data_IF_248929860632
#
_entry.id   IF_248929860632
#
_cell.length_a   1.000
_cell.length_b   1.000
_cell.length_c   1.000
_cell.angle_alpha   90.00
_cell.angle_beta   90.00
_cell.angle_gamma   90.00
#
_symmetry.space_group_name_H-M   'P 1'
#
loop_
_entity.id
_entity.type
_entity.pdbx_description
1 polymer ?
#
# COMPACT_ATOMS: atom_id res chain seq x y z
N UNK A 1 -8.36 -83.54 15.46
CA UNK A 1 -8.31 -83.60 13.56
C UNK A 1 -10.27 -83.39 13.66
N UNK A 2 -10.52 -82.44 12.90
CA UNK A 2 -11.51 -82.43 12.41
C UNK A 2 -11.50 -80.45 11.51
N UNK A 3 -11.88 -80.45 9.98
CA UNK A 3 -11.79 -79.23 9.56
C UNK A 3 -13.34 -78.47 9.64
N UNK A 4 -13.25 -77.32 9.58
CA UNK A 4 -13.81 -76.46 7.87
C UNK A 4 -14.65 -75.14 8.78
N UNK A 5 -13.40 -73.91 7.70
CA UNK A 5 -14.27 -73.49 6.46
C UNK A 5 -14.66 -71.86 6.99
N UNK A 6 -13.96 -71.16 5.79
CA UNK A 6 -14.83 -70.02 5.09
C UNK A 6 -15.17 -68.65 5.38
N UNK A 7 -14.26 -67.45 4.98
CA UNK A 7 -14.44 -66.45 4.50
C UNK A 7 -14.47 -64.82 5.24
N UNK A 8 -13.87 -63.98 4.39
CA UNK A 8 -14.16 -62.53 4.61
C UNK A 8 -13.43 -61.82 5.96
N UNK A 9 -12.77 -60.66 5.69
CA UNK A 9 -12.58 -59.68 4.47
C UNK A 9 -11.97 -58.53 4.86
N UNK A 10 -11.57 -57.93 3.38
CA UNK A 10 -10.39 -56.78 3.48
C UNK A 10 -10.82 -55.40 5.04
N UNK A 11 -9.62 -55.35 5.54
CA UNK A 11 -9.59 -53.79 5.70
C UNK A 11 -8.18 -53.32 4.92
N UNK A 12 -8.32 -52.23 4.03
CA UNK A 12 -6.96 -51.07 4.21
C UNK A 12 -7.15 -50.02 5.17
N UNK A 13 -6.37 -49.97 5.71
CA UNK A 13 -6.21 -48.27 6.15
C UNK A 13 -5.14 -47.46 5.31
N UNK A 14 -6.43 -47.32 4.29
CA UNK A 14 -5.76 -45.41 3.83
C UNK A 14 -5.64 -44.60 5.07
N UNK A 15 -4.11 -44.02 4.76
CA UNK A 15 -4.14 -42.94 5.91
C UNK A 15 -4.54 -41.60 5.23
N UNK A 16 -5.81 -41.23 5.95
CA UNK A 16 -6.30 -40.09 5.34
C UNK A 16 -5.54 -38.87 5.72
N UNK A 17 -4.66 -38.43 4.60
CA UNK A 17 -3.57 -37.08 5.33
C UNK A 17 -4.32 -35.77 4.97
N UNK A 18 -5.82 -35.62 4.92
CA UNK A 18 -6.36 -34.32 4.52
C UNK A 18 -6.90 -33.74 5.71
N UNK A 19 -6.24 -34.18 7.18
CA UNK A 19 -6.86 -33.90 8.34
C UNK A 19 -6.13 -31.76 8.43
N UNK A 20 -6.68 -30.72 7.81
CA UNK A 20 -6.54 -29.94 7.82
C UNK A 20 -5.96 -29.08 9.23
N UNK A 21 -4.93 -29.49 9.63
CA UNK A 21 -4.05 -28.81 10.81
C UNK A 21 -4.98 -27.51 11.27
N UNK A 22 -5.70 -27.41 12.37
CA UNK A 22 -6.26 -25.84 12.92
C UNK A 22 -5.16 -25.35 12.84
N UNK A 23 -5.22 -24.17 12.07
CA UNK A 23 -4.39 -22.85 11.57
C UNK A 23 -4.35 -22.26 13.58
N UNK A 24 -3.04 -22.07 13.87
CA UNK A 24 -2.72 -21.69 15.50
C UNK A 24 -2.91 -20.03 15.23
N UNK A 25 -3.89 -19.72 15.87
CA UNK A 25 -4.25 -18.32 16.30
C UNK A 25 -2.91 -17.54 15.99
N UNK A 26 -2.56 -16.59 15.31
CA UNK A 26 -1.28 -15.57 15.67
C UNK A 26 -1.73 -15.32 16.88
N UNK A 27 -0.33 -15.62 17.59
CA UNK A 27 0.06 -14.94 19.41
C UNK A 27 0.01 -13.10 18.66
N UNK A 28 -1.06 -12.43 19.05
CA UNK A 28 -1.00 -11.14 19.55
C UNK A 28 0.32 -10.32 19.60
N UNK A 29 0.48 -9.42 18.77
CA UNK A 29 1.86 -8.52 18.74
C UNK A 29 2.39 -8.32 19.77
N UNK A 30 1.36 -7.27 20.70
CA UNK A 30 1.76 -6.60 22.34
C UNK A 30 1.99 -7.98 22.73
N UNK A 31 1.44 -9.03 22.83
CA UNK A 31 1.71 -10.49 23.96
C UNK A 31 3.10 -10.88 23.64
N UNK A 32 3.53 -10.73 22.20
CA UNK A 32 5.08 -10.79 21.84
C UNK A 32 6.13 -9.87 22.78
N UNK A 33 5.83 -8.30 22.35
CA UNK A 33 6.58 -7.43 23.23
C UNK A 33 6.38 -7.62 24.69
N UNK A 34 5.76 -7.50 25.31
CA UNK A 34 5.75 -8.36 26.52
C UNK A 34 6.52 -9.15 26.91
N UNK A 35 6.12 -10.51 26.48
CA UNK A 35 7.49 -11.37 26.85
C UNK A 35 8.87 -11.21 26.33
N UNK A 36 8.85 -9.97 25.16
CA UNK A 36 10.29 -10.07 25.27
C UNK A 36 10.91 -8.62 26.22
N UNK A 37 10.04 -7.99 26.66
CA UNK A 37 10.31 -7.05 27.86
C UNK A 37 11.07 -8.11 28.70
N UNK A 38 10.02 -8.96 29.07
CA UNK A 38 10.21 -9.59 30.91
C UNK A 38 11.52 -10.70 30.28
N UNK A 39 12.05 -10.86 29.28
CA UNK A 39 13.29 -11.64 29.13
C UNK A 39 14.44 -10.58 28.70
N UNK A 40 14.38 -9.34 29.03
CA UNK A 40 15.43 -8.58 28.35
C UNK A 40 15.76 -8.94 27.39
N UNK A 41 14.80 -9.33 26.39
CA UNK A 41 15.17 -9.06 25.07
C UNK A 41 14.88 -7.30 24.59
N UNK A 42 14.83 -6.76 23.59
CA UNK A 42 14.49 -5.44 23.20
C UNK A 42 14.09 -5.56 21.64
N UNK A 43 13.22 -6.98 21.20
CA UNK A 43 12.92 -7.39 19.87
C UNK A 43 14.03 -7.34 19.05
N UNK A 44 13.54 -7.58 17.72
CA UNK A 44 14.75 -7.82 16.45
C UNK A 44 15.01 -6.30 16.27
N UNK A 45 16.04 -5.89 15.11
CA UNK A 45 16.61 -4.86 14.49
C UNK A 45 18.04 -4.03 15.64
N UNK A 46 17.44 -3.05 15.43
CA UNK A 46 18.30 -2.13 16.20
C UNK A 46 18.00 -2.10 17.83
N UNK A 47 18.68 -1.81 18.83
CA UNK A 47 18.36 -2.01 20.27
C UNK A 47 18.04 -0.45 20.59
N UNK A 48 17.13 -0.65 21.32
CA UNK A 48 16.34 0.66 22.14
C UNK A 48 17.07 0.42 23.29
N UNK A 49 16.92 1.58 24.41
CA UNK A 49 17.21 0.98 25.89
C UNK A 49 16.42 0.80 26.37
N UNK A 50 16.24 0.15 27.19
CA UNK A 50 15.15 -0.69 28.29
C UNK A 50 13.79 -0.27 28.42
N UNK A 51 14.24 1.02 29.43
CA UNK A 51 13.39 1.86 29.85
C UNK A 51 12.52 2.45 28.49
N UNK A 52 12.84 2.38 27.09
CA UNK A 52 12.69 3.05 26.16
C UNK A 52 11.45 1.98 25.69
N UNK A 53 12.02 0.90 25.47
CA UNK A 53 11.00 -0.35 25.09
C UNK A 53 9.85 -0.62 25.80
N UNK A 54 10.17 -0.63 27.24
CA UNK A 54 8.93 -0.78 28.54
C UNK A 54 8.14 0.28 27.99
N UNK A 55 8.16 1.53 27.99
CA UNK A 55 7.48 2.48 27.90
C UNK A 55 6.72 2.32 26.75
N UNK A 56 6.84 1.88 25.26
CA UNK A 56 6.35 2.02 24.02
C UNK A 56 5.71 0.42 24.64
N UNK A 57 6.09 -0.16 25.22
CA UNK A 57 5.00 -1.62 25.59
C UNK A 57 3.84 -0.87 26.10
N UNK A 58 4.07 -0.32 27.35
CA UNK A 58 2.52 0.50 27.99
C UNK A 58 2.15 1.51 27.06
N UNK A 59 2.82 2.38 26.03
CA UNK A 59 1.70 3.10 25.02
C UNK A 59 0.69 2.29 24.29
N UNK A 60 1.68 0.77 23.64
CA UNK A 60 1.24 0.09 22.88
C UNK A 60 -0.33 -0.39 23.76
N UNK A 61 -0.50 -0.50 24.53
CA UNK A 61 -1.37 -1.09 25.70
C UNK A 61 -2.77 -0.16 26.24
N UNK A 62 -1.87 1.35 26.24
CA UNK A 62 -2.76 2.57 26.52
C UNK A 62 -3.20 2.73 25.06
N UNK A 63 -3.29 2.53 23.77
CA UNK A 63 -3.54 2.68 22.85
C UNK A 63 -4.52 1.55 22.19
N UNK A 64 -4.32 0.19 22.91
CA UNK A 64 -5.37 -0.76 22.72
C UNK A 64 -6.66 -0.50 23.39
N UNK A 65 -6.21 -0.07 24.49
CA UNK A 65 -8.21 1.11 25.09
C UNK A 65 -8.98 1.69 24.55
N UNK A 66 -8.19 2.41 23.28
CA UNK A 66 -8.65 3.25 22.30
C UNK A 66 -8.68 4.43 23.41
N UNK A 67 -8.18 5.76 22.58
CA UNK A 67 -7.80 7.29 23.43
C UNK A 67 -9.19 8.01 22.40
N UNK A 68 -10.06 8.22 23.07
CA UNK A 68 -11.60 8.95 22.29
C UNK A 68 -11.02 11.01 22.18
N UNK A 69 -10.57 11.25 23.23
CA UNK A 69 -10.26 12.49 23.26
C UNK A 69 -9.21 13.46 22.08
N UNK A 70 -9.45 14.24 21.40
CA UNK A 70 -8.62 14.29 20.42
C UNK A 70 -7.17 15.18 20.93
N UNK A 71 -7.36 15.81 21.96
CA UNK A 71 -6.60 16.70 22.48
C UNK A 71 -6.08 16.00 23.75
N UNK A 72 -5.70 14.93 24.45
CA UNK A 72 -5.38 13.63 24.83
C UNK A 72 -4.87 12.66 23.99
N UNK A 73 -4.87 12.22 22.75
CA UNK A 73 -4.05 11.82 21.35
C UNK A 73 -3.55 12.56 21.15
N UNK A 74 -2.99 13.96 20.87
CA UNK A 74 -2.04 15.17 20.40
C UNK A 74 -1.31 15.02 21.95
N UNK A 75 -1.54 15.06 23.02
CA UNK A 75 -0.39 14.96 24.00
C UNK A 75 -0.11 13.90 24.36
N UNK A 76 -0.34 12.81 24.57
CA UNK A 76 0.01 11.08 23.88
C UNK A 76 0.99 11.09 22.79
N UNK A 77 0.58 11.67 21.56
CA UNK A 77 1.57 11.66 20.52
C UNK A 77 2.93 12.07 20.65
N UNK A 78 2.43 13.76 21.23
CA UNK A 78 4.09 14.53 20.85
C UNK A 78 4.69 13.98 22.16
N UNK A 79 4.31 13.72 23.56
CA UNK A 79 5.29 12.82 24.89
C UNK A 79 5.94 11.96 24.19
N UNK A 80 5.51 10.64 23.47
CA UNK A 80 6.07 9.75 23.09
C UNK A 80 6.99 9.95 21.73
N UNK A 81 6.85 11.18 20.76
CA UNK A 81 7.74 11.46 19.55
C UNK A 81 9.02 12.14 20.43
N UNK A 82 8.59 13.04 21.90
CA UNK A 82 9.42 13.55 22.63
C UNK A 82 11.27 12.57 23.10
N UNK A 83 10.24 11.74 23.80
CA UNK A 83 10.64 10.69 24.20
C UNK A 83 12.08 9.59 23.17
N UNK A 84 11.88 10.18 21.74
CA UNK A 84 12.50 9.43 20.88
C UNK A 84 13.87 10.25 20.44
N UNK A 85 13.70 11.62 21.50
CA UNK A 85 14.70 12.35 20.62
C UNK A 85 16.18 11.96 20.73
N UNK A 86 16.89 11.93 20.15
CA UNK A 86 18.46 11.43 19.96
C UNK A 86 18.91 9.62 19.54
N UNK A 87 17.12 8.90 19.79
CA UNK A 87 17.35 7.69 19.41
C UNK A 87 16.51 7.21 18.19
N UNK A 88 16.33 8.30 17.15
CA UNK A 88 15.09 7.96 16.05
C UNK A 88 15.60 6.77 15.46
N UNK A 89 17.00 6.92 14.82
CA UNK A 89 17.21 5.98 14.21
C UNK A 89 17.23 4.38 14.62
N UNK A 90 17.65 4.14 15.83
CA UNK A 90 17.30 3.20 16.84
C UNK A 90 15.67 2.82 16.83
N UNK A 91 14.94 3.57 17.15
CA UNK A 91 13.63 3.15 17.45
C UNK A 91 13.01 2.69 15.79
N UNK A 92 13.26 3.52 14.79
CA UNK A 92 12.48 2.84 13.67
C UNK A 92 13.01 2.04 13.13
N UNK A 93 14.59 1.61 13.24
CA UNK A 93 15.16 -0.38 13.09
C UNK A 93 14.73 -1.10 14.11
N UNK A 94 13.45 -0.80 15.17
CA UNK A 94 13.67 -1.63 16.20
C UNK A 94 12.06 -2.20 15.43
N UNK A 95 11.80 -3.77 15.89
CA UNK A 95 10.42 -4.42 15.58
C UNK A 95 9.69 -3.65 16.22
N UNK A 96 9.57 -3.48 17.70
CA UNK A 96 8.91 -2.19 18.63
C UNK A 96 8.22 -1.03 18.18
N UNK A 97 9.69 -0.36 18.09
CA UNK A 97 9.87 1.04 17.90
C UNK A 97 9.37 1.42 15.99
N UNK A 98 9.92 0.59 15.17
CA UNK A 98 8.80 1.07 13.99
C UNK A 98 7.54 0.95 14.10
N UNK A 99 6.51 -0.04 14.60
CA UNK A 99 5.62 -0.04 14.73
C UNK A 99 4.97 0.82 15.65
N UNK A 100 5.57 1.65 16.87
CA UNK A 100 5.42 2.80 17.55
C UNK A 100 5.03 4.15 16.59
N UNK A 101 6.10 3.94 16.12
CA UNK A 101 6.40 5.60 14.75
C UNK A 101 5.24 5.20 13.80
N UNK A 102 4.79 4.32 13.01
CA UNK A 102 3.99 4.10 12.07
C UNK A 102 2.88 4.40 12.40
N UNK A 103 2.34 4.25 13.75
CA UNK A 103 1.02 4.53 14.28
C UNK A 103 0.68 5.87 14.80
N UNK A 104 1.98 6.79 15.00
CA UNK A 104 1.80 8.02 15.79
C UNK A 104 2.02 9.12 14.67
N UNK A 105 3.04 8.87 13.58
CA UNK A 105 3.26 9.73 12.50
C UNK A 105 2.10 10.52 11.93
N UNK A 106 0.87 10.03 11.95
CA UNK A 106 -0.56 10.27 11.16
C UNK A 106 -0.52 11.78 11.66
N UNK A 107 0.08 11.55 13.63
CA UNK A 107 -1.12 12.74 14.21
C UNK A 107 0.10 13.81 14.76
N UNK A 108 1.69 13.36 14.29
CA UNK A 108 2.64 14.27 14.33
C UNK A 108 3.26 15.10 14.46
N UNK A 109 3.19 16.24 14.94
CA UNK A 109 3.83 17.86 15.02
C UNK A 109 4.25 18.02 13.78
N UNK A 110 4.42 19.03 13.19
CA UNK A 110 5.02 19.56 11.79
C UNK A 110 6.63 19.41 12.09
N UNK A 111 6.90 19.63 13.58
CA UNK A 111 8.36 19.46 13.91
C UNK A 111 9.14 18.01 13.99
N UNK A 112 8.02 17.02 14.91
CA UNK A 112 8.49 15.64 14.75
C UNK A 112 8.41 14.94 13.37
N UNK A 113 7.28 15.93 12.21
CA UNK A 113 7.60 15.08 11.29
C UNK A 113 9.15 15.06 10.59
N UNK A 114 8.89 16.09 10.60
CA UNK A 114 10.42 16.37 9.72
C UNK A 114 10.98 16.43 10.35
N UNK A 115 11.80 16.60 11.67
CA UNK A 115 12.67 15.29 12.02
C UNK A 115 12.92 14.13 11.76
N UNK A 116 11.66 13.08 11.48
CA UNK A 116 11.74 11.98 11.07
C UNK A 116 11.96 11.94 9.79
N UNK A 117 11.76 13.01 8.51
CA UNK A 117 12.64 13.01 7.43
C UNK A 117 13.86 13.21 7.08
N UNK A 118 14.27 13.78 7.76
CA UNK A 118 15.82 14.02 7.80
C UNK A 118 16.57 12.96 8.74
N UNK A 119 15.63 12.05 9.65
CA UNK A 119 16.16 10.46 10.53
C UNK A 119 16.58 9.79 9.34
N UNK A 120 15.48 9.69 8.18
CA UNK A 120 15.68 8.76 6.90
C UNK A 120 17.05 9.16 5.65
N UNK A 121 17.52 10.47 5.86
CA UNK A 121 18.11 10.90 4.95
C UNK A 121 19.46 10.15 4.53
N UNK A 122 20.41 9.89 5.59
CA UNK A 122 21.46 9.32 5.30
C UNK A 122 21.72 8.14 4.89
N UNK A 123 20.38 6.60 4.76
CA UNK A 123 20.85 5.99 4.45
C UNK A 123 19.55 5.39 4.06
N UNK A 124 19.00 5.93 2.93
CA UNK A 124 18.02 5.78 2.01
C UNK A 124 17.29 4.14 1.56
N UNK A 125 19.00 3.84 0.76
CA UNK A 125 18.62 2.56 0.26
C UNK A 125 18.70 1.02 1.44
N UNK A 126 19.08 1.59 2.38
CA UNK A 126 19.30 0.01 3.39
C UNK A 126 17.77 0.52 4.14
N UNK A 127 17.12 1.58 4.43
CA UNK A 127 15.99 2.11 5.19
C UNK A 127 14.83 1.42 3.97
N UNK A 128 14.80 1.47 2.86
CA UNK A 128 13.24 1.06 2.00
C UNK A 128 13.88 -0.62 1.74
N UNK A 129 14.83 -1.03 1.74
CA UNK A 129 15.09 -2.31 1.99
C UNK A 129 14.98 -3.32 3.18
N UNK A 130 14.66 -2.88 4.49
CA UNK A 130 14.67 -3.53 5.69
C UNK A 130 13.61 -3.80 5.96
N UNK A 131 13.39 -4.73 7.20
CA UNK A 131 11.80 -5.09 7.36
C UNK A 131 11.29 -4.60 8.34
N UNK A 132 11.50 -3.66 8.59
CA UNK A 132 11.29 -2.67 9.90
C UNK A 132 11.04 -1.03 9.52
N UNK A 133 12.27 -0.74 8.99
CA UNK A 133 12.32 0.58 8.68
C UNK A 133 11.16 1.12 6.89
N UNK A 134 11.64 0.68 6.44
CA UNK A 134 10.86 0.17 5.11
C UNK A 134 9.29 0.92 5.70
N UNK A 135 8.80 0.10 6.79
CA UNK A 135 7.15 0.43 6.89
C UNK A 135 6.87 2.25 7.59
N UNK A 136 8.38 2.42 7.83
CA UNK A 136 8.49 3.92 8.54
C UNK A 136 8.42 4.98 7.28
N UNK A 137 8.89 4.14 6.26
CA UNK A 137 9.57 5.10 5.26
C UNK A 137 7.89 5.47 4.44
N UNK A 138 7.30 4.35 4.20
CA UNK A 138 5.77 4.20 3.85
C UNK A 138 5.47 5.29 4.41
N UNK A 139 5.21 5.12 5.82
CA UNK A 139 3.81 5.92 6.37
C UNK A 139 4.45 7.41 6.44
N UNK A 140 5.85 7.88 6.58
CA UNK A 140 6.43 8.85 6.52
C UNK A 140 6.35 9.94 4.64
N UNK A 141 5.86 9.07 4.02
CA UNK A 141 5.77 9.26 2.53
C UNK A 141 4.38 9.76 2.30
N UNK A 142 3.72 9.20 2.99
CA UNK A 142 1.93 8.90 3.07
C UNK A 142 1.74 10.13 3.62
N UNK A 143 2.15 10.49 4.97
CA UNK A 143 1.88 11.50 5.55
C UNK A 143 2.19 12.69 5.36
N UNK A 144 3.78 12.45 4.61
CA UNK A 144 3.90 13.68 3.83
C UNK A 144 3.19 14.00 2.37
N UNK A 145 3.24 13.82 1.39
CA UNK A 145 2.29 13.28 0.53
C UNK A 145 1.03 14.20 0.85
N UNK A 146 0.37 13.49 1.97
CA UNK A 146 -1.01 13.90 2.37
C UNK A 146 -0.78 15.58 3.11
N UNK A 147 0.07 15.87 4.00
CA UNK A 147 0.03 17.05 3.76
C UNK A 147 0.46 18.15 3.03
N UNK A 148 1.29 17.57 2.10
CA UNK A 148 2.20 18.51 0.91
C UNK A 148 0.48 18.82 0.17
N UNK A 149 -0.42 18.07 -0.10
CA UNK A 149 -1.84 18.30 -1.06
C UNK A 149 -2.63 18.12 -0.32
N UNK A 150 -3.17 18.17 0.80
CA UNK A 150 -4.31 18.75 1.81
C UNK A 150 -5.32 20.19 1.36
N UNK A 151 -4.40 21.25 0.89
CA UNK A 151 -4.57 22.25 0.38
C UNK A 151 -5.26 22.46 -1.16
N UNK A 152 -4.76 21.56 -1.44
CA UNK A 152 -5.34 21.09 -2.81
C UNK A 152 -6.54 20.68 -2.73
N UNK A 153 -7.25 19.83 -2.25
CA UNK A 153 -8.28 19.44 -1.63
C UNK A 153 -9.60 20.67 -1.54
N UNK A 154 -10.23 21.70 -2.75
CA UNK A 154 -11.54 21.90 -2.58
C UNK A 154 -12.80 20.72 -2.10
N UNK A 155 -13.25 21.51 -1.52
CA UNK A 155 -14.58 20.81 -0.55
C UNK A 155 -15.66 19.91 -1.65
N UNK A 156 -15.43 20.19 -3.04
CA UNK A 156 -16.58 19.46 -3.48
C UNK A 156 -15.89 18.56 -4.70
N UNK A 157 -16.31 17.25 -4.04
CA UNK A 157 -16.03 15.80 -4.57
C UNK A 157 -15.53 15.88 -6.02
N UNK A 158 -14.49 15.24 -5.93
CA UNK A 158 -14.28 14.73 -7.42
C UNK A 158 -15.17 13.45 -8.05
N UNK A 159 -16.51 14.46 -8.67
CA UNK A 159 -17.59 13.17 -9.84
C UNK A 159 -16.38 13.35 -11.38
N UNK A 160 -15.57 12.41 -11.09
CA UNK A 160 -15.58 12.37 -12.58
C UNK A 160 -16.35 11.32 -13.48
N UNK A 161 -17.42 12.83 -14.07
CA UNK A 161 -18.13 11.50 -14.83
C UNK A 161 -17.82 13.08 -16.14
N UNK A 162 -17.33 12.64 -17.03
CA UNK A 162 -17.00 14.39 -18.29
C UNK A 162 -17.41 12.93 -19.34
N UNK A 163 -18.55 13.02 -19.77
CA UNK A 163 -19.46 12.51 -21.24
C UNK A 163 -20.49 13.74 -21.80
N UNK A 164 -19.44 15.07 -22.43
CA UNK A 164 -20.01 15.61 -23.22
C UNK A 164 -21.61 16.89 -23.39
N UNK A 165 -21.08 17.93 -24.04
CA UNK A 165 -22.04 18.60 -24.69
C UNK A 165 -22.74 19.99 -23.92
N UNK A 166 -21.83 20.91 -24.47
CA UNK A 166 -22.22 22.47 -24.46
C UNK A 166 -21.75 23.45 -23.53
N UNK A 167 -20.88 24.23 -23.56
CA UNK A 167 -20.70 25.46 -23.09
C UNK A 167 -21.83 26.48 -23.65
N UNK A 168 -21.60 27.63 -23.71
CA UNK A 168 -21.14 28.45 -22.20
C UNK A 168 -22.71 29.59 -21.59
N UNK A 169 -22.34 29.93 -19.96
CA UNK A 169 -22.63 30.98 -20.11
C UNK A 169 -22.33 32.09 -18.66
N UNK A 170 -21.13 33.10 -18.78
CA UNK A 170 -20.60 33.45 -17.40
C UNK A 170 -21.89 34.29 -16.47
N UNK A 171 -21.46 33.93 -15.10
CA UNK A 171 -21.88 34.11 -14.24
C UNK A 171 -20.42 34.26 -13.01
N UNK A 172 -20.09 35.80 -12.60
CA UNK A 172 -18.63 35.79 -12.01
C UNK A 172 -19.63 35.38 -10.54
N UNK A 173 -18.98 34.21 -9.77
CA UNK A 173 -18.90 33.28 -8.72
C UNK A 173 -18.37 34.05 -7.72
N UNK A 174 -18.81 34.75 -6.35
CA UNK A 174 -18.48 35.41 -5.43
C UNK A 174 -17.05 34.35 -4.93
N UNK A 175 -15.85 35.45 -4.65
CA UNK A 175 -14.84 34.36 -3.43
C UNK A 175 -15.21 34.24 -2.31
N UNK A 176 -15.81 32.90 -2.29
CA UNK A 176 -16.01 32.29 -1.00
C UNK A 176 -14.41 32.36 -0.30
N UNK A 177 -14.72 31.97 1.09
CA UNK A 177 -13.65 31.87 1.87
C UNK A 177 -12.25 30.82 1.63
N UNK A 178 -10.77 31.37 1.16
CA UNK A 178 -9.78 30.14 1.45
C UNK A 178 -10.15 29.57 2.92
N UNK A 179 -10.05 28.16 2.14
CA UNK A 179 -10.02 26.97 3.46
C UNK A 179 -8.80 27.42 4.62
N UNK A 180 -8.70 27.75 5.67
CA UNK A 180 -7.63 27.73 6.70
C UNK A 180 -6.56 26.59 6.51
N UNK A 181 -5.28 27.39 5.90
CA UNK A 181 -4.29 25.84 5.66
C UNK A 181 -4.06 25.50 7.10
N UNK A 182 -4.25 24.47 7.37
CA UNK A 182 -4.32 23.56 8.54
C UNK A 182 -2.34 23.71 9.16
N UNK A 183 -1.76 23.90 7.72
CA UNK A 183 -0.49 24.01 7.78
C UNK A 183 0.64 24.99 7.46
N UNK A 184 1.62 25.48 8.08
CA UNK A 184 2.14 26.81 7.63
C UNK A 184 2.74 26.18 6.38
N UNK A 185 3.52 27.72 4.84
CA UNK A 185 3.53 26.78 3.75
C UNK A 185 5.20 26.62 4.53
N UNK A 186 5.88 26.80 5.43
CA UNK A 186 7.46 26.21 4.91
C UNK A 186 6.92 24.66 5.39
N UNK A 187 5.95 24.38 5.95
CA UNK A 187 5.32 22.61 6.39
C UNK A 187 5.09 22.31 4.84
N UNK A 188 4.07 22.78 4.41
CA UNK A 188 3.65 22.33 3.19
C UNK A 188 4.94 22.16 1.67
N UNK A 189 5.93 22.87 2.32
CA UNK A 189 6.96 22.70 1.38
C UNK A 189 8.19 21.81 1.72
N UNK A 190 8.58 21.69 2.58
CA UNK A 190 9.17 20.60 3.37
C UNK A 190 8.27 18.91 2.97
N UNK A 191 7.27 18.86 3.44
CA UNK A 191 6.38 17.77 3.04
C UNK A 191 6.89 17.19 1.42
N UNK A 192 6.73 18.52 0.56
CA UNK A 192 6.20 18.48 -1.26
C UNK A 192 7.85 18.21 -1.16
N UNK A 193 8.88 18.74 -0.95
CA UNK A 193 10.18 18.21 -1.69
C UNK A 193 10.66 17.06 -0.91
N UNK A 194 9.99 16.82 0.47
CA UNK A 194 10.45 15.05 1.22
C UNK A 194 9.77 14.45 0.10
N UNK A 195 8.67 14.45 -0.46
CA UNK A 195 7.65 13.67 -1.33
C UNK A 195 8.47 13.06 -2.60
N UNK A 196 8.53 14.72 -3.11
CA UNK A 196 9.42 14.05 -4.72
C UNK A 196 10.95 13.64 -4.34
N UNK A 197 11.18 14.10 -3.71
CA UNK A 197 12.65 13.33 -2.89
C UNK A 197 12.65 11.43 -2.75
N UNK A 198 11.87 11.38 -2.01
CA UNK A 198 11.63 9.64 -2.24
C UNK A 198 11.41 9.17 -3.31
N UNK A 199 9.92 9.81 -4.18
CA UNK A 199 9.58 9.33 -5.24
C UNK A 199 11.11 9.37 -6.53
N UNK A 200 12.02 10.56 -7.05
CA UNK A 200 12.71 10.62 -7.78
C UNK A 200 14.08 8.95 -7.33
N UNK A 201 14.32 8.74 -5.94
CA UNK A 201 15.13 8.30 -5.53
C UNK A 201 14.56 6.58 -5.49
N UNK A 202 13.40 6.43 -5.07
CA UNK A 202 12.62 5.03 -5.92
C UNK A 202 12.98 4.88 -7.12
N UNK A 203 12.32 5.56 -7.96
CA UNK A 203 12.37 5.31 -9.30
C UNK A 203 13.75 5.42 -9.73
N UNK A 204 15.09 6.22 -9.40
CA UNK A 204 16.33 5.77 -10.08
C UNK A 204 16.63 4.42 -9.34
N UNK A 205 16.21 4.03 -7.98
CA UNK A 205 16.51 2.48 -8.40
C UNK A 205 15.45 1.36 -8.55
N UNK A 206 14.86 1.90 -9.60
CA UNK A 206 13.66 0.70 -10.38
C UNK A 206 13.90 -0.25 -10.38
N UNK A 207 14.87 -0.33 -10.94
CA UNK A 207 15.83 -1.88 -11.26
C UNK A 207 15.83 -3.21 -10.26
N UNK A 208 15.99 -2.58 -9.12
CA UNK A 208 16.58 -3.20 -7.89
C UNK A 208 15.56 -3.20 -7.19
N UNK A 209 14.59 -2.26 -6.80
CA UNK A 209 13.32 -1.37 -6.16
C UNK A 209 12.10 -3.01 -6.72
N UNK A 210 12.15 -3.22 -7.82
CA UNK A 210 10.54 -4.31 -8.48
C UNK A 210 10.95 -5.44 -7.82
N UNK A 211 12.30 -6.02 -7.39
CA UNK A 211 12.23 -7.48 -7.13
C UNK A 211 12.61 -7.42 -5.49
N UNK A 212 12.88 -6.13 -4.96
CA UNK A 212 12.45 -6.38 -3.65
C UNK A 212 11.56 -6.43 -2.75
N UNK A 213 11.32 -7.80 -1.69
CA UNK A 213 10.39 -7.45 -0.76
C UNK A 213 9.93 -6.79 -0.09
N UNK A 214 10.59 -5.40 0.30
CA UNK A 214 10.35 -4.52 1.27
C UNK A 214 10.82 -3.17 0.19
N UNK A 215 11.26 -3.13 -0.53
CA UNK A 215 11.60 -1.83 -1.25
C UNK A 215 10.61 -1.86 -2.86
N UNK A 216 9.67 -2.66 -2.94
CA UNK A 216 8.35 -2.85 -3.88
C UNK A 216 7.58 -2.01 -3.21
N UNK A 217 7.13 -2.25 -2.25
CA UNK A 217 6.40 -1.61 -1.28
C UNK A 217 6.47 -0.48 -0.97
N UNK A 218 7.74 0.50 -1.14
CA UNK A 218 8.03 1.66 -1.39
C UNK A 218 7.61 2.61 -2.59
N UNK A 219 7.87 1.32 -3.99
CA UNK A 219 7.37 1.56 -4.95
C UNK A 219 5.80 2.31 -5.38
N UNK A 220 4.87 1.21 -4.44
CA UNK A 220 3.84 0.80 -4.70
C UNK A 220 3.29 2.29 -3.81
N UNK A 221 4.02 2.67 -2.72
CA UNK A 221 3.51 3.57 -2.14
C UNK A 221 3.59 5.39 -2.69
N UNK A 222 4.82 5.30 -3.20
CA UNK A 222 5.26 6.18 -4.76
C UNK A 222 3.69 6.65 -5.44
N UNK A 223 3.69 5.10 -6.06
CA UNK A 223 2.65 5.17 -7.32
C UNK A 223 1.01 5.99 -6.63
N UNK A 224 0.97 5.58 -5.42
CA UNK A 224 -0.50 5.77 -4.64
C UNK A 224 -0.23 7.42 -4.37
N UNK A 225 0.90 7.37 -3.31
CA UNK A 225 1.06 8.95 -2.96
C UNK A 225 0.69 9.93 -4.52
N UNK A 226 1.64 9.85 -5.26
CA UNK A 226 2.20 10.79 -6.57
C UNK A 226 0.35 10.79 -7.51
N UNK A 227 -0.65 9.83 -7.72
CA UNK A 227 -1.40 9.08 -8.66
C UNK A 227 -2.30 9.91 -7.71
N UNK A 228 -2.58 10.13 -5.98
CA UNK A 228 -3.97 10.27 -5.61
C UNK A 228 -4.41 8.96 -4.50
N UNK A 229 -4.18 8.25 -4.73
CA UNK A 229 -4.61 7.08 -4.31
C UNK A 229 -5.00 6.97 -2.70
N UNK A 230 -5.18 6.59 -2.01
CA UNK A 230 -5.74 6.59 -0.71
C UNK A 230 -5.72 4.92 -0.24
N UNK A 231 -6.85 4.53 -0.80
CA UNK A 231 -6.72 3.04 -0.72
C UNK A 231 -7.22 2.31 -2.47
N UNK A 232 -6.71 1.34 -2.30
CA UNK A 232 -7.02 0.31 -3.82
C UNK A 232 -8.11 -0.64 -3.27
N UNK A 233 -9.07 -0.88 -3.99
CA UNK A 233 -9.87 -1.73 -4.12
C UNK A 233 -9.81 -2.98 -3.08
N UNK A 234 -10.41 -2.99 -2.19
CA UNK A 234 -10.05 -4.55 -1.30
C UNK A 234 -9.12 -4.06 -0.51
N UNK A 235 -8.35 -2.89 0.16
CA UNK A 235 -7.49 -2.65 0.39
C UNK A 235 -8.25 -2.53 1.80
N UNK A 236 -7.77 -2.71 3.16
CA UNK A 236 -8.57 -2.34 4.29
C UNK A 236 -7.73 -0.90 5.17
N UNK A 237 -8.50 0.13 5.46
CA UNK A 237 -7.76 0.94 6.41
C UNK A 237 -6.93 0.64 6.96
N UNK A 238 -5.50 0.71 7.22
CA UNK A 238 -4.51 0.32 8.12
C UNK A 238 -5.41 0.79 9.47
N UNK A 239 -5.74 -0.18 9.92
CA UNK A 239 -6.30 -0.17 11.36
C UNK A 239 -5.80 1.26 12.58
N UNK A 240 -6.67 2.05 12.55
CA UNK A 240 -6.34 3.22 13.36
C UNK A 240 -6.58 2.80 15.17
N UNK A 241 -5.19 2.65 15.66
CA UNK A 241 -5.71 1.57 16.92
C UNK A 241 -6.50 2.90 18.19
N UNK A 242 -6.44 4.17 17.64
CA UNK A 242 -6.80 5.08 18.33
C UNK A 242 -8.46 5.21 17.82
N UNK A 243 -8.88 4.13 17.44
CA UNK A 243 -10.02 4.06 17.42
C UNK A 243 -11.31 5.37 17.78
N UNK A 244 -12.07 6.36 16.76
CA UNK A 244 -13.14 6.83 17.40
C UNK A 244 -14.04 5.46 17.08
N UNK A 245 -14.93 5.27 18.10
CA UNK A 245 -16.07 3.86 17.79
C UNK A 245 -16.76 3.69 16.80
N UNK A 246 -15.40 3.31 15.97
CA UNK A 246 -16.88 2.53 14.69
C UNK A 246 -17.42 1.42 15.38
N UNK A 247 -18.72 1.53 14.96
CA UNK A 247 -19.92 0.72 15.16
C UNK A 247 -19.37 -0.34 15.33
N UNK A 248 -19.15 -1.66 15.88
CA UNK A 248 -18.95 -2.71 15.43
C UNK A 248 -20.40 -3.77 14.46
N UNK A 249 -21.33 -2.80 14.22
CA UNK A 249 -22.22 -3.33 13.25
C UNK A 249 -21.61 -3.08 11.37
N UNK A 250 -21.73 -4.25 11.08
CA UNK A 250 -22.10 -4.48 9.42
C UNK A 250 -20.44 -4.55 8.60
N UNK A 251 -20.18 -6.29 8.75
CA UNK A 251 -19.73 -6.90 7.63
C UNK A 251 -18.54 -6.08 6.73
N UNK A 252 -17.73 -6.87 5.92
CA UNK A 252 -16.95 -6.62 4.77
C UNK A 252 -17.55 -5.35 3.92
N UNK A 253 -16.88 -4.34 4.05
CA UNK A 253 -17.53 -3.00 3.45
C UNK A 253 -17.62 -3.81 1.88
N UNK A 254 -19.25 -3.67 1.24
CA UNK A 254 -19.34 -4.16 -0.18
C UNK A 254 -17.57 -3.36 -1.02
N UNK A 255 -17.51 -4.46 -1.67
CA UNK A 255 -17.01 -4.21 -2.69
C UNK A 255 -17.23 -2.69 -3.34
N UNK A 256 -16.82 -1.63 -3.01
CA UNK A 256 -17.36 -0.23 -3.56
C UNK A 256 -16.41 0.13 -4.64
N UNK A 257 -16.37 -0.89 -5.83
CA UNK A 257 -16.17 -0.72 -7.19
C UNK A 257 -15.37 0.79 -7.76
N UNK A 258 -15.78 1.76 -6.89
CA UNK A 258 -15.77 3.28 -7.20
C UNK A 258 -14.40 3.73 -6.01
N UNK A 259 -13.15 3.84 -6.81
CA UNK A 259 -12.06 4.35 -6.75
C UNK A 259 -12.04 6.17 -6.45
N UNK A 260 -11.77 6.31 -5.42
CA UNK A 260 -11.65 8.28 -5.42
C UNK A 260 -10.20 8.48 -4.88
N UNK A 261 -9.42 9.47 -5.75
CA UNK A 261 -8.87 9.91 -6.13
C UNK A 261 -8.45 10.99 -5.54
N UNK A 262 -7.90 11.25 -4.49
CA UNK A 262 -7.19 12.52 -3.86
C UNK A 262 -6.51 13.67 -5.33
N UNK A 263 -6.84 14.75 -5.46
CA UNK A 263 -6.13 15.89 -6.24
C UNK A 263 -4.55 16.13 -6.19
N UNK A 264 -3.72 16.49 -6.99
CA UNK A 264 -2.15 16.22 -6.83
C UNK A 264 -1.76 17.18 -7.91
N UNK A 265 -0.51 17.42 -7.10
CA UNK A 265 0.05 18.49 -8.52
C UNK A 265 0.27 17.64 -9.96
N UNK A 266 0.31 18.54 -10.93
CA UNK A 266 1.44 18.13 -12.51
C UNK A 266 2.84 17.32 -12.35
N UNK A 267 3.28 18.08 -11.26
CA UNK A 267 5.03 17.16 -10.91
C UNK A 267 4.66 15.68 -10.64
N UNK A 268 3.73 15.60 -10.30
CA UNK A 268 3.53 14.49 -9.19
C UNK A 268 2.79 13.12 -10.80
N UNK A 269 2.14 13.65 -11.06
CA UNK A 269 2.01 12.92 -12.67
C UNK A 269 2.58 12.51 -13.79
N UNK A 270 3.52 13.54 -13.43
CA UNK A 270 4.39 13.10 -14.44
C UNK A 270 5.91 12.20 -14.10
N UNK A 271 5.87 12.32 -12.81
CA UNK A 271 6.89 11.11 -12.12
C UNK A 271 5.65 9.81 -12.36
N UNK A 272 5.01 9.57 -12.25
CA UNK A 272 3.96 8.39 -12.62
C UNK A 272 3.90 8.10 -13.80
N UNK A 273 4.03 8.89 -14.84
CA UNK A 273 4.45 9.08 -16.36
C UNK A 273 5.88 8.25 -16.46
N UNK A 274 6.68 8.72 -16.13
CA UNK A 274 8.43 8.15 -15.51
C UNK A 274 7.82 6.53 -15.91
N UNK A 275 7.64 6.50 -14.44
CA UNK A 275 7.02 5.01 -13.97
C UNK A 275 6.76 4.39 -14.95
N UNK A 276 5.94 4.67 -15.69
CA UNK A 276 5.00 3.37 -16.85
C UNK A 276 6.31 3.76 -17.97
N UNK A 277 6.86 4.88 -18.70
CA UNK A 277 7.81 4.93 -19.90
C UNK A 277 8.99 3.75 -19.59
N UNK A 278 9.77 4.17 -17.92
CA UNK A 278 10.95 3.11 -17.55
C UNK A 278 10.61 1.57 -17.71
N UNK A 279 9.38 1.60 -16.59
CA UNK A 279 8.78 0.10 -16.60
C UNK A 279 9.15 -0.65 -18.07
N UNK A 280 7.68 -0.41 -18.94
CA UNK A 280 7.63 -0.81 -20.41
C UNK A 280 9.07 -0.79 -21.04
N UNK A 281 9.70 -0.11 -20.97
CA UNK A 281 11.12 0.39 -21.76
C UNK A 281 11.99 -1.13 -21.61
N UNK A 282 11.88 -1.82 -20.23
CA UNK A 282 12.69 -3.12 -19.88
C UNK A 282 12.12 -4.34 -20.73
N UNK A 283 13.25 -4.89 -21.24
CA UNK A 283 13.42 -6.56 -21.66
C UNK A 283 12.42 -7.10 -21.00
N UNK A 284 12.27 -7.26 -19.64
CA UNK A 284 11.49 -7.93 -18.67
C UNK A 284 10.11 -7.76 -18.31
N UNK A 285 9.59 -6.81 -19.15
CA UNK A 285 8.50 -5.89 -19.18
C UNK A 285 7.14 -7.28 -18.87
N UNK A 286 7.20 -7.90 -19.52
CA UNK A 286 6.26 -9.23 -19.90
C UNK A 286 6.49 -10.01 -18.84
N UNK A 287 7.10 -10.17 -18.05
CA UNK A 287 7.51 -10.71 -16.96
C UNK A 287 6.87 -10.60 -15.91
N UNK A 288 7.09 -9.19 -15.68
CA UNK A 288 6.29 -8.20 -14.64
C UNK A 288 5.37 -8.88 -13.72
N UNK A 289 3.95 -9.32 -14.69
CA UNK A 289 2.66 -9.81 -14.39
C UNK A 289 2.52 -11.06 -13.42
N UNK A 290 4.09 -11.83 -13.97
CA UNK A 290 3.67 -13.65 -13.52
C UNK A 290 4.28 -13.49 -12.18
N UNK A 291 5.30 -12.95 -11.47
CA UNK A 291 5.42 -12.39 -10.15
C UNK A 291 5.10 -12.09 -9.11
N UNK A 292 4.43 -12.71 -8.03
CA UNK A 292 3.69 -12.23 -7.27
C UNK A 292 3.80 -10.48 -6.56
N UNK A 293 5.13 -10.31 -6.40
CA UNK A 293 5.97 -9.13 -5.96
C UNK A 293 5.75 -7.91 -7.00
N UNK A 294 6.17 -7.82 -8.52
CA UNK A 294 6.05 -7.71 -9.49
C UNK A 294 4.22 -7.27 -10.12
N UNK A 295 3.65 -8.15 -9.96
CA UNK A 295 2.15 -8.03 -10.34
C UNK A 295 1.92 -7.35 -9.38
N UNK A 296 2.09 -7.25 -8.18
CA UNK A 296 1.22 -6.49 -7.57
C UNK A 296 1.60 -5.09 -7.68
N UNK A 297 2.79 -4.35 -8.00
CA UNK A 297 3.21 -3.05 -8.54
C UNK A 297 2.52 -3.14 -9.70
N UNK A 298 2.48 -3.82 -10.95
CA UNK A 298 1.70 -3.61 -12.12
C UNK A 298 0.65 -3.47 -11.80
N UNK A 299 -0.68 -3.83 -10.73
CA UNK A 299 -1.85 -3.52 -10.35
C UNK A 299 -2.05 -1.97 -10.05
N UNK A 300 -0.99 -1.74 -9.27
CA UNK A 300 -0.85 -0.50 -8.39
C UNK A 300 -0.53 0.86 -9.56
N UNK A 301 0.37 0.62 -10.38
CA UNK A 301 1.00 1.22 -11.39
C UNK A 301 -0.76 1.68 -12.67
N UNK A 302 -1.07 0.46 -12.93
CA UNK A 302 -2.90 0.88 -13.68
C UNK A 302 -3.54 1.28 -12.63
N UNK A 303 -3.71 1.40 -11.84
CA UNK A 303 -4.96 2.48 -11.16
C UNK A 303 -4.27 3.97 -11.09
N UNK A 304 -2.74 3.66 -10.71
CA UNK A 304 -2.22 5.15 -10.54
C UNK A 304 -2.12 5.74 -12.35
N UNK A 305 -2.43 5.24 -13.35
CA UNK A 305 -1.94 5.89 -14.53
C UNK A 305 -3.44 5.93 -15.03
N UNK A 306 -4.12 5.37 -14.59
CA UNK A 306 -5.86 5.11 -14.97
C UNK A 306 -6.18 6.94 -14.56
N UNK A 307 -5.61 7.39 -13.13
CA UNK A 307 -6.31 8.88 -12.37
C UNK A 307 -5.16 9.59 -13.29
N UNK A 308 -3.91 9.09 -14.14
CA UNK A 308 -2.80 9.91 -14.31
C UNK A 308 -3.64 10.84 -16.02
N UNK A 309 -3.21 9.85 -16.57
CA UNK A 309 -3.46 10.01 -18.08
C UNK A 309 -4.15 8.76 -18.55
N UNK A 310 -5.30 9.22 -19.45
CA UNK A 310 -5.93 7.99 -20.49
C UNK A 310 -5.47 7.34 -21.66
N UNK A 311 -4.58 8.46 -22.20
CA UNK A 311 -3.83 7.65 -23.12
C UNK A 311 -2.09 6.77 -23.17
N UNK A 312 -1.63 7.20 -22.00
CA UNK A 312 -0.80 6.31 -21.79
C UNK A 312 -1.75 4.98 -20.70
N UNK A 313 -2.44 4.75 -20.30
CA UNK A 313 -3.23 4.09 -19.83
C UNK A 313 -3.99 2.66 -20.83
N UNK A 314 -4.14 3.46 -21.91
CA UNK A 314 -4.36 2.30 -23.10
C UNK A 314 -3.22 2.02 -23.35
N UNK A 315 -2.24 2.97 -23.90
CA UNK A 315 -0.66 1.99 -24.34
C UNK A 315 -0.61 0.63 -23.35
N UNK A 316 -0.16 1.42 -22.25
CA UNK A 316 -0.02 0.24 -21.37
C UNK A 316 -0.81 -1.16 -21.41
N UNK A 317 -2.18 -0.91 -21.26
CA UNK A 317 -2.87 -2.04 -21.24
C UNK A 317 -3.27 -2.99 -22.90
N UNK A 318 -2.55 -2.17 -23.95
CA UNK A 318 -2.39 -2.93 -25.12
C UNK A 318 -1.34 -3.38 -25.24
N UNK A 319 0.10 -3.00 -24.65
CA UNK A 319 1.64 -3.80 -23.93
C UNK A 319 1.08 -4.88 -23.17
N UNK A 320 0.64 -4.36 -22.36
CA UNK A 320 0.43 -5.76 -21.50
C UNK A 320 0.22 -7.04 -22.38
N UNK A 321 -1.54 -6.70 -22.98
CA UNK A 321 -2.27 -7.41 -23.70
C UNK A 321 -1.55 -8.44 -24.69
N UNK A 322 -0.53 -7.17 -25.61
CA UNK A 322 -0.25 -8.14 -26.66
C UNK A 322 1.12 -8.98 -26.72
N UNK A 323 1.87 -7.89 -25.15
CA UNK A 323 3.46 -8.62 -24.84
C UNK A 323 3.69 -9.81 -23.72
N UNK A 324 2.27 -9.48 -22.75
CA UNK A 324 2.73 -10.01 -21.68
C UNK A 324 1.68 -11.56 -21.81
N UNK A 325 0.20 -11.33 -22.25
CA UNK A 325 -0.65 -11.95 -21.78
C UNK A 325 -1.27 -12.72 -23.38
N UNK A 326 -0.47 -12.34 -24.37
CA UNK A 326 -0.67 -12.71 -25.54
C UNK A 326 -0.28 -14.40 -25.50
N UNK A 327 -1.14 -15.02 -26.15
CA UNK A 327 -0.33 -16.46 -27.21
C UNK A 327 1.29 -16.66 -27.72
N UNK A 328 2.11 -17.14 -27.63
CA UNK A 328 2.89 -16.59 -28.83
C UNK A 328 2.39 -16.64 -29.77
N UNK A 329 1.69 -17.36 -30.27
CA UNK A 329 1.12 -17.22 -32.02
C UNK A 329 0.15 -16.34 -32.39
N UNK A 330 -0.43 -15.37 -31.13
CA UNK A 330 -0.30 -14.10 -31.30
C UNK A 330 -0.23 -12.82 -32.32
N UNK A 331 -0.65 -12.97 -33.40
CA UNK A 331 -0.62 -11.48 -34.34
C UNK A 331 -1.59 -10.37 -34.22
N UNK A 332 -0.60 -9.04 -33.91
CA UNK A 332 -1.47 -7.76 -33.87
C UNK A 332 -2.24 -7.73 -34.61
N UNK A 333 -3.23 -7.70 -34.98
CA UNK A 333 -4.16 -6.86 -36.02
C UNK A 333 -3.98 -5.31 -35.97
N UNK A 334 -3.02 -4.57 -35.66
CA UNK A 334 -3.37 -3.20 -35.12
C UNK A 334 -3.97 -2.44 -36.44
N UNK A 335 -4.94 -2.51 -37.30
CA UNK A 335 -5.76 -1.99 -38.11
C UNK A 335 -7.26 -2.07 -37.52
N UNK A 336 -7.57 -2.55 -36.56
CA UNK A 336 -9.29 -2.69 -36.64
C UNK A 336 -9.80 -1.48 -35.68
N UNK A 337 -9.48 -0.10 -35.36
CA UNK A 337 -9.75 0.89 -34.66
C UNK A 337 -11.50 1.23 -35.70
N UNK A 338 -11.88 0.71 -36.75
CA UNK A 338 -13.06 0.55 -37.27
C UNK A 338 -14.18 -1.15 -37.94
N UNK A 339 -13.91 -1.65 -37.16
CA UNK A 339 -15.30 -2.48 -36.92
C UNK A 339 -16.20 -3.11 -35.53
N UNK A 340 -17.41 -2.70 -35.45
CA UNK A 340 -18.49 -3.37 -35.08
C UNK A 340 -17.87 -4.84 -34.74
N UNK A 341 -17.47 -5.73 -33.92
CA UNK A 341 -17.42 -6.84 -34.06
C UNK A 341 -18.68 -7.43 -33.66
N UNK A 342 -19.61 -8.09 -34.27
CA UNK A 342 -20.39 -8.97 -34.46
C UNK A 342 -20.21 -10.46 -33.42
N UNK A 343 -20.88 -10.96 -32.09
CA UNK A 343 -20.18 -12.03 -31.86
C UNK A 343 -20.00 -13.43 -32.72
N UNK A 344 -18.87 -13.63 -32.88
CA UNK A 344 -18.95 -15.23 -33.41
C UNK A 344 -17.79 -16.06 -32.12
N UNK A 345 -18.07 -17.49 -32.73
CA UNK A 345 -18.06 -18.44 -31.99
C UNK A 345 -16.64 -18.03 -30.94
N UNK A 346 -16.70 -18.38 -29.74
CA UNK A 346 -15.11 -18.21 -28.88
C UNK A 346 -14.65 -19.73 -29.15
N UNK A 347 -13.61 -19.09 -29.93
CA UNK A 347 -11.79 -20.21 -29.76
C UNK A 347 -11.89 -20.38 -28.42
N UNK A 348 -12.05 -22.02 -28.15
CA UNK A 348 -11.21 -22.03 -26.26
C UNK A 348 -9.68 -21.79 -26.40
N UNK A 349 -9.48 -20.52 -25.31
CA UNK A 349 -8.21 -20.14 -25.36
C UNK A 349 -7.74 -21.21 -24.41
N UNK A 350 -6.53 -21.84 -24.45
CA UNK A 350 -5.69 -22.63 -23.83
C UNK A 350 -4.91 -21.79 -22.15
N UNK A 351 -5.57 -22.37 -20.99
CA UNK A 351 -5.94 -21.45 -19.60
C UNK A 351 -4.38 -21.91 -19.32
N UNK A 352 -3.13 -22.60 -20.13
CA UNK A 352 -1.95 -22.84 -19.43
C UNK A 352 -1.15 -21.58 -19.52
N UNK A 353 -1.24 -20.24 -19.52
CA UNK A 353 -0.19 -19.23 -19.25
C UNK A 353 -0.82 -17.76 -18.57
N UNK A 354 -2.06 -18.21 -18.04
CA UNK A 354 -2.57 -17.00 -17.21
C UNK A 354 -1.65 -17.06 -15.73
N UNK A 355 -1.45 -15.59 -15.31
CA UNK A 355 -0.90 -15.48 -13.93
C UNK A 355 -1.96 -16.76 -12.73
N UNK A 356 -0.73 -16.99 -11.49
CA UNK A 356 -1.07 -17.60 -10.75
C UNK A 356 -2.47 -16.81 -10.10
N UNK A 357 -2.34 -15.26 -9.98
CA UNK A 357 -3.78 -14.95 -9.56
C UNK A 357 -5.11 -14.49 -10.15
N UNK A 358 -5.16 -15.57 -11.30
CA UNK A 358 -6.21 -15.76 -12.02
C UNK A 358 -6.61 -17.47 -12.25
N UNK A 359 -5.62 -18.14 -11.30
CA UNK A 359 -6.41 -19.44 -11.54
C UNK A 359 -6.76 -19.53 -9.94
N UNK A 360 -7.43 -18.51 -9.39
CA UNK A 360 -8.36 -18.57 -7.71
C UNK A 360 -9.81 -19.00 -8.46
N UNK A 361 -10.22 -20.36 -8.10
CA UNK A 361 -11.45 -20.63 -8.06
C UNK A 361 -12.15 -19.93 -7.30
N UNK A 362 -13.09 -19.10 -7.72
CA UNK A 362 -14.16 -18.59 -6.93
C UNK A 362 -14.71 -19.22 -5.60
N UNK A 363 -14.61 -18.11 -4.56
CA UNK A 363 -14.71 -18.83 -2.90
C UNK A 363 -15.90 -19.04 -3.29
N UNK A 364 -16.49 -20.12 -3.11
CA UNK A 364 -17.60 -20.76 -2.12
C UNK A 364 -17.26 -20.83 -0.61
#
# INVERSE_FOLDING_TARGET
MSQENVSNTNDHHERDDHKRRPRKKRKNFLANAKKYAKKGQMGRGTKIPEELYQYFVGILDAMKQGIEDKDERTALVNNVLERTKGEEQNVIGNQLGCRVVELLLPFASPEDLERYMEVLSPDLRRLCSDNFTSHVVETLLRVACERATEHLQTGEGNSSDSDDEEAPKKKKAKLEPKAEKKYTEDHIKKCYEFTIKISKYALNNLEDFVWDQYANHILRSVLKCLSGITLLPGEKPKVNIFKDSIDDGKGIPPHTGKMVYKTVTDEFKEIVKEFVHRLTSWPQFKDLPYQNITSGLVQVLLYAIKNVDKNVTKDLLRKLLDESFAPEDWVNNSADDKKEVKDGEGVAVETSNLPPVFESEPAV
#
